data_IF_008973658961
#
_entry.id   IF_008973658961
#
_cell.length_a   1.000
_cell.length_b   1.000
_cell.length_c   1.000
_cell.angle_alpha   90.00
_cell.angle_beta   90.00
_cell.angle_gamma   90.00
#
_symmetry.space_group_name_H-M   'P 1'
#
loop_
_entity.id
_entity.type
_entity.pdbx_description
1 polymer ?
#
# COMPACT_ATOMS: atom_id res chain seq x y z
N UNK A 1 34.10 7.03 -1.25
CA UNK A 1 33.69 5.45 -0.46
C UNK A 1 32.70 5.36 0.39
N UNK A 2 31.83 6.34 0.30
CA UNK A 2 29.92 6.71 0.83
C UNK A 2 29.09 6.18 -0.20
N UNK A 3 29.22 6.20 -1.50
CA UNK A 3 28.41 6.05 -2.40
C UNK A 3 27.58 4.71 -2.56
N UNK A 4 28.79 3.71 -2.88
CA UNK A 4 28.88 2.34 -3.03
C UNK A 4 27.95 1.79 -1.86
N UNK A 5 28.53 1.58 -0.68
CA UNK A 5 27.87 1.02 0.39
C UNK A 5 26.49 1.72 0.67
N UNK A 6 25.67 3.17 0.14
CA UNK A 6 24.44 3.80 0.55
C UNK A 6 23.71 2.99 -0.83
N UNK A 7 24.53 2.76 -1.74
CA UNK A 7 23.64 2.26 -3.42
C UNK A 7 23.16 0.61 -2.52
N UNK A 8 24.08 -0.05 -2.27
CA UNK A 8 23.82 -1.34 -1.84
C UNK A 8 23.02 -1.28 -0.86
N UNK A 9 22.76 -1.00 -0.18
CA UNK A 9 21.81 -0.89 0.96
C UNK A 9 20.59 -0.88 0.84
N UNK A 10 20.49 0.57 -0.42
CA UNK A 10 19.00 0.92 -0.91
C UNK A 10 18.38 -0.37 -2.04
N UNK A 11 19.75 -1.22 -2.80
CA UNK A 11 19.05 -2.27 -3.97
C UNK A 11 18.48 -3.06 -3.06
N UNK A 12 19.24 -3.53 -1.76
CA UNK A 12 18.53 -4.52 -0.69
C UNK A 12 17.39 -4.07 -0.25
N UNK A 13 17.40 -2.99 0.11
CA UNK A 13 16.18 -2.70 0.91
C UNK A 13 14.30 -2.54 -0.49
N UNK A 14 15.22 -1.89 -1.72
CA UNK A 14 14.54 -2.26 -2.74
C UNK A 14 13.32 -3.82 -3.71
N UNK A 15 14.78 -4.54 -2.88
CA UNK A 15 14.31 -6.21 -3.54
C UNK A 15 13.72 -6.66 -2.26
N UNK A 16 13.94 -6.61 -0.86
CA UNK A 16 13.27 -6.73 -0.29
C UNK A 16 11.52 -6.47 -0.11
N UNK A 17 11.06 -4.60 -0.55
CA UNK A 17 10.31 -4.36 -0.82
C UNK A 17 9.34 -5.04 -1.89
N UNK A 18 10.09 -5.68 -2.99
CA UNK A 18 9.32 -5.62 -3.93
C UNK A 18 8.74 -7.37 -3.90
N UNK A 19 9.69 -8.32 -3.10
CA UNK A 19 9.13 -9.79 -2.80
C UNK A 19 8.14 -9.38 -1.77
N UNK A 20 8.20 -8.56 -0.95
CA UNK A 20 6.59 -8.29 0.05
C UNK A 20 5.43 -8.10 -0.88
N UNK A 21 5.56 -6.88 -2.13
CA UNK A 21 4.72 -6.62 -2.40
C UNK A 21 4.31 -7.69 -3.69
N UNK A 22 4.83 -8.62 -4.14
CA UNK A 22 4.47 -9.97 -4.75
C UNK A 22 3.60 -10.78 -4.27
N UNK A 23 4.29 -10.96 -2.99
CA UNK A 23 3.29 -11.84 -1.97
C UNK A 23 1.84 -11.08 -1.60
N UNK A 24 1.65 -9.94 -1.70
CA UNK A 24 -0.12 -9.18 -1.25
C UNK A 24 0.08 -9.63 -2.32
N UNK A 25 0.04 -9.48 -3.61
CA UNK A 25 -0.11 -9.82 -4.61
C UNK A 25 -0.94 -11.53 -5.33
N UNK A 26 -0.05 -12.42 -5.18
CA UNK A 26 -0.05 -13.29 -5.06
C UNK A 26 -1.15 -14.02 -3.92
N UNK A 27 -1.39 -13.32 -3.37
CA UNK A 27 -2.65 -13.96 -1.95
C UNK A 27 -3.93 -13.00 -1.79
N UNK A 28 -3.67 -12.41 -2.44
CA UNK A 28 -5.29 -11.11 -2.22
C UNK A 28 -5.70 -11.00 -3.71
N UNK A 29 -5.07 -11.39 -4.92
CA UNK A 29 -5.02 -10.63 -6.12
C UNK A 29 -5.79 -9.50 -6.42
N UNK A 30 -5.23 -8.31 -5.91
CA UNK A 30 -5.79 -6.51 -5.90
C UNK A 30 -5.85 -5.87 -6.98
N UNK A 31 -7.00 -5.67 -8.05
CA UNK A 31 -6.74 -5.08 -9.10
C UNK A 31 -6.19 -3.25 -8.92
N UNK A 32 -5.98 -3.40 -7.97
CA UNK A 32 -4.87 -2.11 -7.60
C UNK A 32 -4.63 -1.40 -6.09
N UNK A 33 -3.22 -1.71 -6.80
CA UNK A 33 -2.15 -1.36 -5.15
C UNK A 33 -2.35 0.37 -5.21
N UNK A 34 -2.33 1.24 -4.20
CA UNK A 34 -1.87 2.38 -3.81
C UNK A 34 -0.70 2.38 -2.80
N UNK A 35 0.36 3.05 -3.28
CA UNK A 35 1.32 2.91 -2.81
C UNK A 35 1.37 4.36 -2.17
N UNK A 36 1.71 4.68 -0.41
CA UNK A 36 1.32 5.82 0.34
C UNK A 36 2.78 6.08 1.26
N UNK A 37 3.01 7.66 1.60
CA UNK A 37 3.84 7.82 2.49
C UNK A 37 4.50 9.20 2.70
N UNK A 38 4.87 9.59 3.84
CA UNK A 38 5.58 11.24 3.95
C UNK A 38 7.02 10.63 3.66
N UNK A 39 7.46 9.69 3.34
CA UNK A 39 9.18 9.61 3.25
C UNK A 39 8.93 8.91 1.66
N UNK A 40 8.37 9.22 0.97
CA UNK A 40 8.00 8.73 -0.50
C UNK A 40 9.08 9.74 -1.13
N UNK A 41 10.24 9.97 -0.68
CA UNK A 41 11.25 11.26 -1.31
C UNK A 41 12.28 10.36 -1.63
N UNK A 42 12.57 9.19 -1.12
CA UNK A 42 13.50 7.92 -2.26
C UNK A 42 13.04 7.75 -3.32
N UNK A 43 13.25 8.19 -4.38
CA UNK A 43 12.64 7.74 -5.94
C UNK A 43 13.06 6.51 -6.26
N UNK A 44 14.43 5.96 -5.41
CA UNK A 44 14.97 4.46 -5.44
C UNK A 44 13.89 3.71 -5.33
N UNK A 45 13.53 3.54 -3.97
CA UNK A 45 12.35 2.69 -3.79
C UNK A 45 11.45 2.17 -4.26
N UNK A 46 10.88 3.43 -5.29
CA UNK A 46 9.90 3.46 -6.21
C UNK A 46 10.19 3.56 -7.64
N UNK A 47 11.58 2.85 -7.79
CA UNK A 47 12.20 2.87 -9.26
C UNK A 47 11.45 1.91 -10.16
N UNK A 48 11.19 2.26 -11.44
CA UNK A 48 10.31 1.22 -12.23
C UNK A 48 10.68 -0.17 -11.94
N UNK A 49 12.06 -0.12 -11.58
CA UNK A 49 12.62 -1.93 -11.31
C UNK A 49 11.80 -2.22 -10.34
N UNK A 50 11.74 -1.94 -9.47
CA UNK A 50 11.10 -2.21 -7.84
C UNK A 50 10.20 -2.76 -8.42
N UNK A 51 8.78 -2.19 -9.27
CA UNK A 51 7.75 -2.67 -9.68
C UNK A 51 7.64 -3.76 -10.75
N UNK A 52 8.47 -3.61 -11.55
CA UNK A 52 9.17 -4.89 -12.37
C UNK A 52 9.66 -5.84 -11.68
N UNK A 53 10.33 -5.79 -11.07
CA UNK A 53 10.69 -7.38 -10.40
C UNK A 53 9.39 -7.66 -9.38
N UNK A 54 8.78 -7.02 -9.20
CA UNK A 54 7.55 -7.61 -8.21
C UNK A 54 6.37 -8.19 -9.48
N UNK A 55 6.22 -7.85 -10.42
CA UNK A 55 5.45 -8.35 -11.54
C UNK A 55 6.31 -9.48 -12.01
N UNK A 56 7.50 -9.27 -11.99
CA UNK A 56 7.89 -10.97 -12.46
C UNK A 56 8.06 -12.50 -11.34
N UNK A 57 7.65 -11.70 -10.38
CA UNK A 57 7.52 -12.48 -9.04
C UNK A 57 6.15 -12.59 -8.69
N UNK A 58 5.03 -12.46 -9.82
CA UNK A 58 3.56 -12.58 -9.25
C UNK A 58 3.45 -13.82 -10.45
N UNK A 59 2.40 -14.49 -9.95
CA UNK A 59 2.29 -16.21 -10.72
C UNK A 59 1.15 -15.86 -11.69
N UNK A 60 1.73 -15.63 -12.79
CA UNK A 60 0.81 -15.26 -14.09
C UNK A 60 -0.43 -16.31 -14.05
N UNK A 61 -1.39 -16.00 -13.64
CA UNK A 61 -2.68 -16.37 -13.86
C UNK A 61 -3.15 -15.30 -15.27
N UNK A 62 -4.55 -15.69 -15.49
CA UNK A 62 -5.26 -15.61 -16.88
C UNK A 62 -5.54 -13.86 -16.94
N UNK A 63 -4.98 -12.81 -16.24
CA UNK A 63 -5.33 -11.61 -15.86
C UNK A 63 -4.21 -10.88 -16.10
N UNK A 64 -4.75 -9.57 -16.14
CA UNK A 64 -3.85 -8.32 -15.99
C UNK A 64 -3.24 -8.34 -14.91
N UNK A 65 -1.72 -7.89 -14.62
CA UNK A 65 -1.15 -7.48 -13.65
C UNK A 65 -2.04 -6.14 -12.79
N UNK A 66 -1.55 -5.74 -11.22
CA UNK A 66 -2.48 -5.02 -10.85
C UNK A 66 -1.86 -3.72 -11.48
N UNK A 67 -2.88 -2.67 -11.44
CA UNK A 67 -2.40 -1.15 -11.25
C UNK A 67 -1.47 -0.81 -10.57
N UNK A 68 -0.46 -0.16 -10.57
CA UNK A 68 0.38 0.27 -9.04
C UNK A 68 0.12 1.63 -9.54
N UNK A 69 -0.35 2.77 -8.48
CA UNK A 69 -0.58 4.32 -7.98
C UNK A 69 0.15 4.28 -7.31
N UNK A 70 1.24 5.10 -7.24
CA UNK A 70 1.75 6.06 -6.76
C UNK A 70 1.80 7.69 -5.91
N UNK A 71 1.27 7.47 -5.00
CA UNK A 71 0.43 8.65 -4.40
C UNK A 71 1.05 9.15 -3.01
N UNK A 72 1.73 10.84 -3.51
CA UNK A 72 2.00 11.01 -1.79
C UNK A 72 0.90 11.94 -1.24
N UNK A 73 -0.03 10.69 -0.43
CA UNK A 73 -0.97 11.19 0.18
C UNK A 73 -0.51 12.42 1.28
N UNK A 74 -0.54 13.93 1.50
CA UNK A 74 0.06 14.56 2.94
C UNK A 74 -1.14 14.53 3.79
N UNK A 75 -0.76 14.88 4.71
CA UNK A 75 -1.66 14.78 6.39
C UNK A 75 -2.88 14.63 6.53
N UNK A 76 -3.27 15.59 5.12
CA UNK A 76 -5.04 15.96 5.04
C UNK A 76 -5.82 14.56 4.95
N UNK A 77 -4.82 13.67 3.89
CA UNK A 77 -5.71 12.35 3.82
C UNK A 77 -5.70 11.55 4.81
N UNK A 78 -4.57 11.27 5.52
CA UNK A 78 -4.74 10.91 6.62
C UNK A 78 -5.98 10.93 7.94
N UNK A 79 -5.73 12.43 7.75
CA UNK A 79 -6.83 12.82 8.73
C UNK A 79 -8.42 12.51 8.79
N UNK A 80 -8.28 12.67 6.95
CA UNK A 80 -9.64 12.35 6.47
C UNK A 80 -10.35 11.20 6.63
N UNK A 81 -9.18 10.16 6.34
CA UNK A 81 -9.44 8.78 6.75
C UNK A 81 -9.59 8.19 8.01
N UNK A 82 -9.32 8.49 9.40
CA UNK A 82 -9.35 8.74 10.12
C UNK A 82 -10.49 9.00 10.67
N UNK A 83 -10.89 10.54 10.32
CA UNK A 83 -12.27 10.87 10.70
C UNK A 83 -13.44 10.27 9.92
N UNK A 84 -13.21 9.44 9.04
CA UNK A 84 -14.08 8.67 8.30
C UNK A 84 -14.26 7.16 9.03
N UNK A 85 -13.34 6.88 9.90
CA UNK A 85 -13.14 5.44 10.47
C UNK A 85 -13.98 6.00 11.84
N UNK A 86 -13.50 7.10 12.46
CA UNK A 86 -14.25 7.55 13.38
C UNK A 86 -16.31 7.57 12.82
N UNK A 87 -16.43 8.43 11.89
CA UNK A 87 -18.07 8.58 12.04
C UNK A 87 -18.85 7.14 11.52
N UNK A 88 -17.80 6.26 10.78
CA UNK A 88 -17.81 4.42 10.96
C UNK A 88 -18.45 4.27 12.15
N UNK A 89 -17.67 4.50 13.08
CA UNK A 89 -18.00 3.46 14.08
C UNK A 89 -18.91 4.83 15.19
N UNK A 90 -19.11 5.57 15.19
CA UNK A 90 -20.16 6.33 15.42
C UNK A 90 -21.66 6.07 15.25
N UNK A 91 -21.62 5.49 14.03
CA UNK A 91 -23.04 5.21 12.68
C UNK A 91 -23.46 3.81 13.81
N UNK A 92 -22.01 2.49 13.63
CA UNK A 92 -22.51 1.54 14.23
C UNK A 92 -23.30 1.40 15.54
N UNK A 93 -22.85 2.76 16.04
CA UNK A 93 -23.04 2.84 17.82
C UNK A 93 -24.74 3.25 17.31
N UNK A 94 -24.59 3.67 16.72
CA UNK A 94 -26.18 4.36 16.43
C UNK A 94 -27.48 3.63 16.12
N UNK A 95 -27.01 2.62 15.43
CA UNK A 95 -27.77 2.02 14.84
C UNK A 95 -28.12 0.61 15.76
N UNK A 96 -27.18 -0.05 16.54
CA UNK A 96 -27.14 -0.99 17.85
C UNK A 96 -28.06 -0.21 18.56
N UNK A 97 -27.92 1.04 19.05
CA UNK A 97 -29.10 1.88 20.65
C UNK A 97 -30.11 1.72 19.55
N UNK A 98 -30.28 1.68 18.62
CA UNK A 98 -31.82 1.79 18.09
C UNK A 98 -32.46 0.48 17.61
N UNK A 99 -31.73 -0.25 17.77
CA UNK A 99 -31.59 -1.71 17.40
C UNK A 99 -32.21 -2.00 19.02
N UNK A 100 -31.58 -2.11 19.70
CA UNK A 100 -31.87 -2.47 21.58
C UNK A 100 -33.33 -1.48 22.09
N UNK A 101 -33.70 -0.33 21.54
CA UNK A 101 -34.94 0.42 21.58
C UNK A 101 -35.56 -0.15 20.93
N UNK A 102 -36.31 -0.63 19.69
CA UNK A 102 -36.85 -1.33 19.33
C UNK A 102 -37.07 -2.61 19.65
N UNK A 103 -36.89 -3.36 20.74
CA UNK A 103 -36.98 -4.54 20.85
C UNK A 103 -37.93 -4.40 22.71
#
# INVERSE_FOLDING_TARGET
GGDQTAQSIFKRAGKMFAMGLANVVNIFDPALIILSGERMQFDYLYAGEVIENMKNSVVQIDVSPPRVLIHKWGDLMWAKGAAVYAMEGVTQLALEELAKNAR
#
